data_IF_284640180461
#
_entry.id   IF_284640180461
#
_cell.length_a   1.000
_cell.length_b   1.000
_cell.length_c   1.000
_cell.angle_alpha   90.00
_cell.angle_beta   90.00
_cell.angle_gamma   90.00
#
_symmetry.space_group_name_H-M   'P 1'
#
loop_
_entity.id
_entity.type
_entity.pdbx_description
1 polymer ?
#
# COMPACT_ATOMS: atom_id res chain seq x y z
N UNK A 1 -27.56 -21.58 -25.59
CA UNK A 1 -27.06 -22.90 -24.80
C UNK A 1 -26.29 -22.41 -23.82
N UNK A 2 -26.27 -22.00 -22.18
CA UNK A 2 -25.22 -21.79 -21.48
C UNK A 2 -24.28 -22.45 -21.47
N UNK A 3 -22.94 -21.79 -22.15
CA UNK A 3 -21.74 -22.80 -21.91
C UNK A 3 -20.84 -22.81 -21.13
N UNK A 4 -20.64 -23.50 -21.11
CA UNK A 4 -19.08 -23.75 -20.02
C UNK A 4 -18.01 -22.99 -19.61
N UNK A 5 -17.76 -22.52 -19.02
CA UNK A 5 -16.60 -22.28 -19.06
C UNK A 5 -15.72 -21.81 -17.85
N UNK A 6 -14.12 -21.64 -18.49
CA UNK A 6 -12.97 -21.49 -17.29
C UNK A 6 -13.00 -20.26 -16.19
N UNK A 7 -12.89 -20.70 -15.14
CA UNK A 7 -12.85 -19.46 -13.95
C UNK A 7 -11.12 -18.76 -14.45
N UNK A 8 -11.30 -17.75 -14.73
CA UNK A 8 -9.35 -16.96 -14.55
C UNK A 8 -9.06 -17.30 -13.34
N UNK A 9 -9.50 -17.39 -12.28
CA UNK A 9 -8.90 -17.21 -10.86
C UNK A 9 -8.64 -18.98 -10.60
N UNK A 10 -9.00 -19.92 -10.41
CA UNK A 10 -9.14 -21.20 -10.05
C UNK A 10 -8.98 -22.14 -11.33
N UNK A 11 -9.58 -21.77 -12.37
CA UNK A 11 -9.30 -22.07 -13.62
C UNK A 11 -10.61 -23.96 -14.10
N UNK A 12 -11.44 -23.93 -12.62
CA UNK A 12 -12.59 -24.77 -12.76
C UNK A 12 -13.43 -24.73 -13.77
N UNK A 13 -14.32 -25.02 -14.16
CA UNK A 13 -15.29 -24.90 -15.16
C UNK A 13 -16.54 -24.63 -14.38
N UNK A 14 -17.26 -23.63 -14.98
CA UNK A 14 -18.29 -22.73 -14.16
C UNK A 14 -19.48 -22.39 -15.66
N UNK A 15 -20.81 -22.36 -14.58
CA UNK A 15 -21.88 -21.61 -16.02
C UNK A 15 -21.50 -20.54 -15.71
N UNK A 16 -22.04 -19.51 -16.58
CA UNK A 16 -22.27 -18.52 -16.28
C UNK A 16 -23.47 -17.78 -16.04
N UNK A 17 -23.63 -16.75 -15.31
CA UNK A 17 -25.15 -16.48 -14.73
C UNK A 17 -25.86 -16.14 -15.71
N UNK A 18 -27.05 -16.02 -16.11
CA UNK A 18 -28.04 -15.67 -17.37
C UNK A 18 -27.69 -14.54 -17.35
N UNK A 19 -27.96 -13.76 -16.35
CA UNK A 19 -27.79 -12.21 -16.35
C UNK A 19 -26.25 -11.32 -16.49
N UNK A 20 -25.32 -12.10 -16.59
CA UNK A 20 -24.04 -11.97 -16.88
C UNK A 20 -23.38 -13.41 -17.73
N UNK A 21 -23.93 -12.99 -19.01
CA UNK A 21 -23.23 -14.39 -20.05
C UNK A 21 -21.80 -13.84 -20.17
N UNK A 22 -20.92 -12.74 -19.88
CA UNK A 22 -19.57 -11.98 -20.38
C UNK A 22 -19.00 -12.62 -19.07
N UNK A 23 -19.67 -13.36 -18.11
CA UNK A 23 -18.60 -13.68 -16.79
C UNK A 23 -17.48 -14.58 -16.93
N UNK A 24 -16.31 -13.97 -16.78
CA UNK A 24 -14.82 -14.24 -16.61
C UNK A 24 -14.21 -15.47 -15.48
N UNK A 25 -15.07 -15.03 -14.12
CA UNK A 25 -14.71 -15.69 -13.26
C UNK A 25 -15.86 -16.25 -12.53
N UNK A 26 -15.93 -17.69 -11.76
CA UNK A 26 -16.85 -18.37 -11.10
C UNK A 26 -17.23 -17.64 -9.86
N UNK A 27 -18.85 -18.21 -9.31
CA UNK A 27 -19.51 -17.57 -8.38
C UNK A 27 -18.91 -17.47 -7.12
N UNK A 28 -17.83 -18.42 -6.84
CA UNK A 28 -16.71 -18.76 -5.55
C UNK A 28 -16.45 -17.52 -4.80
N UNK A 29 -16.77 -17.54 -3.57
CA UNK A 29 -16.40 -16.27 -2.99
C UNK A 29 -14.90 -15.72 -2.92
N UNK A 30 -14.16 -16.66 -3.09
CA UNK A 30 -12.05 -17.01 -2.82
C UNK A 30 -11.82 -15.88 -4.15
N UNK A 31 -12.90 -16.26 -5.35
CA UNK A 31 -12.64 -15.98 -6.62
C UNK A 31 -13.44 -14.69 -7.09
N UNK A 32 -14.38 -14.11 -6.63
CA UNK A 32 -15.12 -13.30 -6.41
C UNK A 32 -14.34 -11.90 -5.83
N UNK A 33 -13.74 -12.34 -4.56
CA UNK A 33 -12.37 -11.27 -3.96
C UNK A 33 -11.30 -10.93 -4.56
N UNK A 34 -10.75 -11.99 -4.82
CA UNK A 34 -9.40 -11.91 -6.06
C UNK A 34 -9.92 -11.15 -7.10
N UNK A 35 -11.41 -11.36 -7.85
CA UNK A 35 -11.62 -10.31 -8.70
C UNK A 35 -11.33 -9.09 -8.75
N UNK A 36 -12.63 -8.60 -7.34
CA UNK A 36 -12.41 -7.38 -7.20
C UNK A 36 -10.57 -7.17 -6.76
N UNK A 37 -10.08 -7.38 -6.39
CA UNK A 37 -8.69 -6.63 -5.65
C UNK A 37 -8.26 -6.76 -6.98
N UNK A 38 -8.04 -7.15 -7.99
CA UNK A 38 -7.73 -6.99 -9.35
C UNK A 38 -8.40 -5.87 -10.55
N UNK A 39 -9.48 -5.46 -9.91
CA UNK A 39 -10.37 -4.38 -10.16
C UNK A 39 -9.77 -3.04 -10.04
N UNK A 40 -9.88 -3.16 -8.27
CA UNK A 40 -9.51 -2.09 -7.87
C UNK A 40 -8.26 -1.70 -8.07
N UNK A 41 -7.26 -2.98 -8.20
CA UNK A 41 -5.73 -2.36 -8.74
C UNK A 41 -5.33 -1.75 -9.88
N UNK A 42 -6.18 -2.35 -11.21
CA UNK A 42 -6.06 -1.54 -12.18
C UNK A 42 -6.76 -0.35 -12.26
N UNK A 43 -7.91 -0.34 -11.37
CA UNK A 43 -8.88 0.93 -10.90
C UNK A 43 -7.42 2.18 -10.70
N UNK A 44 -7.00 2.02 -9.41
CA UNK A 44 -5.88 3.17 -8.76
C UNK A 44 -4.85 3.13 -9.77
N UNK A 45 -4.52 1.92 -10.77
CA UNK A 45 -3.23 2.41 -11.86
C UNK A 45 -3.62 3.68 -12.93
N UNK A 46 -5.21 3.11 -13.39
CA UNK A 46 -5.84 4.19 -14.34
C UNK A 46 -5.64 5.87 -13.11
N UNK A 47 -5.79 5.80 -11.68
CA UNK A 47 -5.92 6.83 -11.34
C UNK A 47 -5.73 7.22 -9.79
N UNK A 48 -4.04 7.42 -10.31
CA UNK A 48 -3.11 7.49 -9.54
C UNK A 48 -3.56 8.81 -8.62
N UNK A 49 -4.15 10.01 -8.87
CA UNK A 49 -4.28 11.08 -7.97
C UNK A 49 -5.62 11.20 -7.53
N UNK A 50 -6.53 10.05 -7.69
CA UNK A 50 -7.91 10.43 -7.04
C UNK A 50 -7.86 11.11 -5.72
N UNK A 51 -7.58 9.81 -4.85
CA UNK A 51 -7.31 9.94 -3.31
C UNK A 51 -6.10 11.69 -3.05
N UNK A 52 -5.22 11.74 -3.75
CA UNK A 52 -4.71 13.50 -3.18
C UNK A 52 -5.70 14.45 -3.38
N UNK A 53 -6.52 14.40 -4.22
CA UNK A 53 -7.48 15.85 -4.02
C UNK A 53 -7.98 15.57 -2.50
N UNK A 54 -8.90 14.64 -2.12
CA UNK A 54 -9.35 14.16 -0.82
C UNK A 54 -8.39 14.83 0.39
N UNK A 55 -7.75 14.40 0.13
CA UNK A 55 -6.47 13.94 1.32
C UNK A 55 -5.84 15.37 1.37
N UNK A 56 -6.31 16.44 0.63
CA UNK A 56 -6.08 17.99 0.54
C UNK A 56 -6.80 18.82 0.89
N UNK A 57 -7.58 18.53 0.45
CA UNK A 57 -8.92 19.18 0.73
C UNK A 57 -9.79 19.27 2.24
N UNK A 58 -9.58 17.80 2.82
CA UNK A 58 -10.56 17.26 4.10
C UNK A 58 -9.33 16.92 5.31
N UNK A 59 -9.25 17.65 6.59
CA UNK A 59 -8.71 17.63 7.53
C UNK A 59 -8.82 16.11 8.08
N UNK A 60 -10.13 15.82 8.17
CA UNK A 60 -11.03 14.89 8.98
C UNK A 60 -10.14 13.32 8.26
N UNK A 61 -9.97 13.58 6.89
CA UNK A 61 -9.59 12.06 6.01
C UNK A 61 -8.34 12.19 7.06
N UNK A 62 -7.17 12.82 6.90
CA UNK A 62 -6.20 12.85 7.49
C UNK A 62 -6.12 12.17 8.99
N UNK A 63 -7.12 12.44 9.90
CA UNK A 63 -7.09 11.82 10.85
C UNK A 63 -7.82 10.52 11.09
N UNK A 64 -9.26 10.40 10.15
CA UNK A 64 -9.28 9.13 10.08
C UNK A 64 -8.11 8.21 9.54
N UNK A 65 -7.48 8.27 8.82
CA UNK A 65 -6.32 7.62 8.32
C UNK A 65 -5.07 7.14 9.15
N UNK A 66 -4.76 8.41 10.00
CA UNK A 66 -4.06 8.45 11.26
C UNK A 66 -4.87 7.71 12.10
N UNK A 67 -6.17 7.33 12.47
CA UNK A 67 -6.51 6.51 13.37
C UNK A 67 -6.73 4.95 12.90
N UNK A 68 -7.24 4.45 11.49
CA UNK A 68 -6.87 3.24 10.92
C UNK A 68 -5.65 2.89 11.12
N UNK A 69 -4.29 3.61 10.68
CA UNK A 69 -3.03 3.02 10.59
C UNK A 69 -2.80 2.93 12.35
N UNK A 70 -2.92 3.72 13.24
CA UNK A 70 -3.24 3.68 14.79
C UNK A 70 -3.66 2.06 15.26
N UNK A 71 -4.82 1.75 14.52
CA UNK A 71 -5.62 0.77 14.94
C UNK A 71 -4.83 -0.40 14.09
N UNK A 72 -4.74 -0.41 12.97
CA UNK A 72 -4.01 -1.46 12.54
C UNK A 72 -2.57 -2.05 12.69
N UNK A 73 -2.15 -1.06 13.67
CA UNK A 73 -0.72 -1.39 14.02
C UNK A 73 -1.14 -1.76 15.62
N UNK A 74 -2.05 -1.70 16.24
CA UNK A 74 -2.51 -2.37 17.91
C UNK A 74 -2.73 -3.51 17.13
N UNK A 75 -3.46 -4.27 16.19
CA UNK A 75 -4.05 -5.20 15.86
C UNK A 75 -3.07 -6.14 15.46
N UNK A 76 -1.81 -5.56 14.58
CA UNK A 76 -0.73 -6.49 13.73
C UNK A 76 0.30 -6.43 14.41
N UNK A 77 0.61 -6.09 15.51
CA UNK A 77 1.83 -6.47 16.71
C UNK A 77 2.77 -6.99 16.36
N UNK A 78 2.68 -8.16 15.91
CA UNK A 78 3.19 -9.32 16.01
C UNK A 78 3.79 -9.27 14.13
N UNK A 79 3.39 -9.21 13.56
CA UNK A 79 3.83 -8.91 11.87
C UNK A 79 4.62 -7.79 12.23
N UNK A 80 4.67 -6.79 13.05
CA UNK A 80 5.40 -6.04 12.92
C UNK A 80 6.76 -5.65 13.64
N UNK A 81 6.92 -7.04 14.76
CA UNK A 81 8.00 -7.27 14.88
C UNK A 81 8.81 -8.10 14.31
N UNK A 82 8.31 -9.04 13.81
CA UNK A 82 8.96 -10.36 12.39
C UNK A 82 9.63 -8.98 11.10
N UNK A 83 8.36 -7.80 10.99
CA UNK A 83 8.85 -7.12 10.24
C UNK A 83 10.37 -6.36 10.30
N UNK A 84 9.99 -6.08 11.32
CA UNK A 84 11.53 -5.34 12.10
C UNK A 84 12.59 -6.08 12.36
N UNK A 85 12.60 -7.17 12.36
CA UNK A 85 13.71 -8.48 12.75
C UNK A 85 14.47 -8.59 11.40
N UNK A 86 13.14 -8.37 10.50
CA UNK A 86 13.91 -9.09 8.90
C UNK A 86 14.66 -8.12 8.35
N UNK A 87 13.64 -6.69 8.61
CA UNK A 87 14.33 -5.36 8.13
C UNK A 87 15.87 -4.97 8.80
N UNK A 88 15.85 -5.41 9.91
CA UNK A 88 17.03 -5.02 10.94
C UNK A 88 18.15 -3.84 10.38
N UNK A 89 18.63 -5.01 9.26
CA UNK A 89 20.16 -4.66 9.13
C UNK A 89 20.37 -3.64 8.07
N UNK A 90 18.80 -3.56 7.28
CA UNK A 90 18.76 -2.27 5.96
C UNK A 90 18.38 -1.13 6.69
N UNK A 91 17.64 -1.23 8.16
CA UNK A 91 17.29 -0.42 8.56
C UNK A 91 18.67 0.71 9.39
N UNK A 92 19.59 -0.39 10.03
CA UNK A 92 20.92 -0.02 10.45
C UNK A 92 21.49 1.03 9.46
N UNK A 93 21.78 0.04 8.37
CA UNK A 93 22.39 1.13 7.40
C UNK A 93 21.81 2.48 6.79
N UNK A 94 20.19 2.06 6.27
CA UNK A 94 19.86 3.52 6.51
C UNK A 94 19.63 4.24 8.01
N UNK A 95 19.99 4.51 8.79
CA UNK A 95 20.17 5.12 10.00
C UNK A 95 21.66 5.58 10.02
N UNK A 96 22.55 4.58 9.93
CA UNK A 96 23.66 5.18 9.54
C UNK A 96 24.12 6.57 8.74
N UNK A 97 23.76 5.86 7.32
CA UNK A 97 23.84 6.87 6.29
C UNK A 97 23.06 8.31 6.39
N UNK A 98 21.91 8.03 6.86
CA UNK A 98 20.71 9.31 7.62
C UNK A 98 21.76 10.18 8.46
N UNK A 99 22.24 9.50 9.85
CA UNK A 99 23.25 10.39 10.35
C UNK A 99 24.68 11.05 9.71
N UNK A 100 25.19 10.13 8.75
CA UNK A 100 26.11 10.92 8.16
C UNK A 100 25.86 12.36 7.49
N UNK A 101 24.93 12.05 6.50
CA UNK A 101 24.18 12.94 5.66
C UNK A 101 24.02 14.35 6.75
N UNK A 102 23.48 14.00 7.78
CA UNK A 102 22.61 14.84 8.67
C UNK A 102 23.82 15.69 9.72
N UNK A 103 25.12 14.78 10.08
CA UNK A 103 26.47 15.58 10.34
C UNK A 103 27.01 16.38 9.53
N UNK A 104 27.21 16.21 8.61
CA UNK A 104 27.32 16.61 7.21
C UNK A 104 26.66 17.96 6.79
N UNK A 105 25.38 18.10 7.07
CA UNK A 105 24.60 19.25 6.94
C UNK A 105 25.04 20.24 7.82
N UNK A 106 25.10 19.66 9.19
CA UNK A 106 25.03 20.25 10.50
C UNK A 106 26.09 20.86 10.60
N UNK A 107 27.48 20.26 10.16
CA UNK A 107 28.80 20.86 9.74
C UNK A 107 29.02 22.03 9.21
N UNK A 108 28.49 21.80 7.92
CA UNK A 108 28.29 23.08 6.76
C UNK A 108 27.36 24.01 7.48
N UNK A 109 26.79 23.43 8.31
CA UNK A 109 25.89 25.13 9.00
C UNK A 109 26.74 25.94 10.54
N UNK A 110 27.61 24.85 10.79
CA UNK A 110 28.28 25.13 11.75
C UNK A 110 30.10 26.05 12.11
N UNK A 111 30.02 26.07 10.39
CA UNK A 111 31.15 26.60 9.99
C UNK A 111 31.39 28.50 9.60
N UNK A 112 30.35 29.31 10.00
CA UNK A 112 30.12 30.47 9.54
C UNK A 112 30.32 31.36 10.21
N UNK A 113 30.66 31.15 11.76
CA UNK A 113 31.41 31.78 12.60
C UNK A 113 32.58 32.26 13.15
N UNK A 114 33.36 32.63 12.58
CA UNK A 114 35.06 32.55 12.99
C UNK A 114 35.60 33.36 11.86
N UNK A 115 35.73 34.50 11.57
CA UNK A 115 36.39 35.63 10.42
C UNK A 115 35.54 36.64 10.39
N UNK A 116 35.96 37.38 11.67
CA UNK A 116 35.71 39.20 11.50
C UNK A 116 36.53 39.60 12.55
N UNK A 117 37.81 40.26 11.83
CA UNK A 117 38.76 41.40 12.41
C UNK A 117 38.94 41.60 14.09
#
# INVERSE_FOLDING_TARGET
MTEERLCKVCAKPFIANKYRPNQTVCSSLECQYNRQLENMKKWRDRNPNYFKYKENQDSSWRDTCRQRSLEWRKKHQEYLKLYREEHRERHRAYMKNYMRDYRKKKGLAGGGESAKS
#
